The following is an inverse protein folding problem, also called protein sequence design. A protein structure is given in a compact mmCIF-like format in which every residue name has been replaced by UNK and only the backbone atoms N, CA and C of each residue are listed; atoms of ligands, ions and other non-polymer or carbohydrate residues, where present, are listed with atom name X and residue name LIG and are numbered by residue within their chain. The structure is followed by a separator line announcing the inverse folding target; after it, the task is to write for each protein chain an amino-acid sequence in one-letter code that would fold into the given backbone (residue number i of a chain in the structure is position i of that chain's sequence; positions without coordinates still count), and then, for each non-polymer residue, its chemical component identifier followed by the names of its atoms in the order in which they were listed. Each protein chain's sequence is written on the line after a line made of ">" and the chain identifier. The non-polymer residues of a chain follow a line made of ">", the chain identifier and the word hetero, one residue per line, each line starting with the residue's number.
data_IF_391385964447
#
_entry.id   IF_391385964447
#
_cell.length_a   1.000
_cell.length_b   1.000
_cell.length_c   1.000
_cell.angle_alpha   90.00
_cell.angle_beta   90.00
_cell.angle_gamma   90.00
#
_symmetry.space_group_name_H-M   'P 1'
#
loop_
_entity.id
_entity.type
_entity.pdbx_description
1 polymer ?
#
# COMPACT_ATOMS: atom_id res chain seq x y z
N UNK A 1 13.95 5.56 -66.31
CA UNK A 1 12.31 6.58 -66.20
C UNK A 1 12.76 7.36 -65.36
N UNK A 2 12.39 8.37 -65.61
CA UNK A 2 11.20 9.51 -66.26
C UNK A 2 10.34 9.53 -65.40
N UNK A 3 9.44 9.87 -64.40
CA UNK A 3 9.08 11.29 -64.87
C UNK A 3 8.06 11.54 -63.96
N UNK A 4 7.32 12.94 -63.48
CA UNK A 4 8.31 14.07 -62.93
C UNK A 4 7.10 14.83 -62.09
N UNK A 5 7.67 16.41 -61.98
CA UNK A 5 6.89 17.30 -61.52
C UNK A 5 6.41 18.21 -63.09
N UNK A 6 6.08 19.34 -62.88
CA UNK A 6 5.00 20.28 -62.31
C UNK A 6 3.47 20.40 -63.04
N UNK A 7 3.69 21.84 -62.76
CA UNK A 7 3.35 23.22 -62.22
C UNK A 7 1.93 23.84 -61.66
N UNK A 8 1.62 24.96 -61.07
CA UNK A 8 0.83 25.98 -60.45
C UNK A 8 0.51 26.48 -61.57
N UNK A 9 -0.92 27.67 -61.29
CA UNK A 9 -1.55 28.66 -62.01
C UNK A 9 -2.43 29.23 -61.17
N UNK A 10 -2.77 30.66 -61.78
CA UNK A 10 -3.03 32.08 -61.67
C UNK A 10 -3.34 33.01 -61.43
N UNK A 11 -3.35 34.08 -61.24
CA UNK A 11 -4.14 35.85 -61.39
C UNK A 11 -4.72 36.20 -60.28
N UNK A 12 -5.01 36.93 -59.46
CA UNK A 12 -4.77 38.39 -60.58
C UNK A 12 -4.92 39.43 -59.88
N UNK A 13 -3.88 40.57 -60.11
CA UNK A 13 -3.97 42.27 -59.82
C UNK A 13 -4.96 43.00 -59.96
N UNK A 14 -5.33 43.72 -59.63
CA UNK A 14 -5.75 45.30 -58.91
C UNK A 14 -5.37 45.96 -57.59
N UNK A 15 -4.82 46.97 -57.30
CA UNK A 15 -4.81 48.07 -58.12
C UNK A 15 -5.97 49.07 -57.71
N UNK A 16 -5.71 50.20 -57.07
CA UNK A 16 -4.71 51.79 -57.49
C UNK A 16 -5.18 52.60 -56.28
N UNK A 17 -4.24 53.10 -55.81
CA UNK A 17 -4.14 54.65 -55.10
C UNK A 17 -4.77 54.77 -53.88
N UNK A 18 -5.33 56.61 -53.50
CA UNK A 18 -4.57 57.51 -53.30
C UNK A 18 -5.63 58.26 -52.35
N UNK A 19 -5.43 59.44 -51.22
CA UNK A 19 -3.88 59.29 -50.51
C UNK A 19 -4.76 60.23 -49.34
N UNK A 20 -3.63 60.78 -48.87
CA UNK A 20 -3.53 62.12 -47.74
C UNK A 20 -4.80 62.83 -46.80
N UNK A 21 -4.93 62.79 -45.91
CA UNK A 21 -4.42 64.00 -44.83
C UNK A 21 -4.43 63.62 -43.81
N UNK A 22 -3.51 64.90 -43.13
CA UNK A 22 -2.86 65.00 -41.50
C UNK A 22 -3.84 65.69 -40.48
N UNK A 23 -3.58 65.40 -39.18
CA UNK A 23 -3.27 66.51 -38.03
C UNK A 23 -3.47 65.68 -36.68
N UNK A 24 -2.80 65.26 -36.01
CA UNK A 24 -2.21 64.94 -34.95
C UNK A 24 -2.54 66.02 -33.26
N UNK A 25 -2.85 64.83 -32.28
CA UNK A 25 -3.18 65.60 -31.07
C UNK A 25 -2.17 64.72 -30.31
N UNK A 26 -1.55 65.35 -28.99
CA UNK A 26 -0.56 64.58 -27.77
C UNK A 26 -1.38 63.63 -27.04
N UNK A 27 -0.47 63.08 -26.80
CA UNK A 27 -1.29 62.06 -25.21
C UNK A 27 0.14 61.00 -24.65
N UNK A 28 0.42 61.43 -23.93
CA UNK A 28 1.66 60.66 -23.07
C UNK A 28 0.54 59.59 -22.62
N UNK A 29 0.46 58.65 -22.72
CA UNK A 29 0.37 57.28 -21.81
C UNK A 29 1.13 56.68 -21.04
N UNK A 30 1.04 57.13 -20.29
CA UNK A 30 3.02 55.83 -19.54
C UNK A 30 1.79 54.60 -19.21
N UNK A 31 2.40 53.69 -20.19
CA UNK A 31 1.53 52.16 -19.99
C UNK A 31 2.52 51.56 -18.50
N UNK A 32 2.44 51.59 -17.47
CA UNK A 32 3.31 51.16 -16.41
C UNK A 32 2.67 49.73 -16.35
N UNK A 33 3.05 49.10 -16.97
CA UNK A 33 3.19 46.92 -17.16
C UNK A 33 3.72 46.75 -15.87
N UNK A 34 2.23 46.75 -14.67
CA UNK A 34 2.83 46.34 -13.41
C UNK A 34 2.80 44.64 -14.13
N UNK A 35 3.97 43.58 -14.12
CA UNK A 35 4.19 42.75 -14.20
C UNK A 35 4.62 42.36 -12.63
N UNK A 36 3.17 41.63 -12.19
CA UNK A 36 2.73 40.84 -11.33
C UNK A 36 3.55 39.56 -11.56
N UNK A 37 5.33 39.49 -10.75
CA UNK A 37 5.67 38.28 -10.87
C UNK A 37 4.73 37.94 -10.04
N UNK A 38 4.28 36.46 -9.96
CA UNK A 38 3.61 35.52 -9.13
C UNK A 38 4.58 34.85 -8.38
N UNK A 39 5.04 35.21 -7.17
CA UNK A 39 5.89 34.77 -6.24
C UNK A 39 4.93 33.80 -5.72
N UNK A 40 5.16 32.43 -5.88
CA UNK A 40 3.89 31.14 -5.46
C UNK A 40 3.93 31.61 -4.24
N UNK A 41 2.75 31.43 -3.67
CA UNK A 41 2.04 31.30 -1.89
C UNK A 41 2.70 30.39 -1.29
N UNK A 42 3.82 30.90 -0.55
CA UNK A 42 4.83 29.96 0.41
C UNK A 42 3.83 29.33 1.12
N UNK A 43 3.59 28.12 1.27
CA UNK A 43 2.77 27.15 2.42
C UNK A 43 2.07 26.02 0.89
N UNK A 44 2.69 25.76 -0.26
CA UNK A 44 2.22 24.89 -1.42
C UNK A 44 3.61 24.12 -1.92
N UNK A 45 3.93 23.07 -2.34
CA UNK A 45 5.18 22.23 -3.17
C UNK A 45 4.16 21.20 -3.91
N UNK A 46 4.40 21.54 -5.20
CA UNK A 46 4.31 20.52 -6.19
C UNK A 46 5.45 20.04 -7.34
N UNK A 47 5.52 18.45 -7.32
CA UNK A 47 5.99 18.01 -8.50
C UNK A 47 5.46 17.32 -9.52
N UNK A 48 5.08 17.81 -10.37
CA UNK A 48 3.85 17.13 -11.37
C UNK A 48 4.63 16.71 -12.57
N UNK A 49 6.03 16.77 -12.69
CA UNK A 49 7.25 15.27 -13.40
C UNK A 49 7.07 15.51 -14.86
N UNK A 50 6.54 16.77 -14.98
CA UNK A 50 6.86 16.68 -16.99
C UNK A 50 7.70 17.34 -17.06
N UNK A 51 8.96 18.01 -16.26
CA UNK A 51 10.06 18.56 -16.13
C UNK A 51 11.33 17.30 -16.34
N UNK A 52 12.67 17.60 -16.72
CA UNK A 52 13.74 16.95 -16.30
C UNK A 52 14.03 16.33 -14.78
N UNK A 53 13.60 15.03 -14.93
CA UNK A 53 13.38 14.90 -13.42
C UNK A 53 15.10 14.86 -12.54
N UNK A 54 15.37 15.72 -11.89
CA UNK A 54 16.61 15.86 -10.49
C UNK A 54 17.08 14.87 -9.69
N UNK A 55 17.35 14.20 -9.67
CA UNK A 55 18.37 13.05 -9.17
C UNK A 55 19.17 13.89 -7.93
N UNK A 56 18.84 13.75 -6.56
CA UNK A 56 19.88 14.22 -6.07
C UNK A 56 20.02 13.18 -4.62
N UNK A 57 20.83 12.88 -4.24
CA UNK A 57 21.21 11.72 -2.68
C UNK A 57 20.89 12.41 -1.56
N UNK A 58 20.89 13.47 -1.36
CA UNK A 58 20.51 14.47 -0.37
C UNK A 58 19.06 14.81 -0.07
N UNK A 59 18.30 15.32 -1.23
CA UNK A 59 17.07 14.94 -1.37
C UNK A 59 17.05 16.83 -1.15
N UNK A 60 17.48 17.46 -1.38
CA UNK A 60 17.75 18.92 -1.12
C UNK A 60 17.23 19.67 -2.24
N UNK A 61 17.83 19.30 -3.52
CA UNK A 61 17.73 19.97 -5.23
C UNK A 61 17.15 19.06 -6.00
N UNK A 62 16.95 17.98 -5.76
CA UNK A 62 16.02 17.19 -6.68
C UNK A 62 15.38 15.68 -5.90
N UNK A 63 15.01 15.02 -6.14
CA UNK A 63 14.32 13.38 -5.08
C UNK A 63 15.52 12.30 -5.06
N UNK A 64 15.98 12.16 -3.81
CA UNK A 64 17.01 11.00 -3.41
C UNK A 64 15.51 10.32 -3.80
N UNK A 65 16.34 8.54 -3.96
CA UNK A 65 15.70 6.94 -3.47
C UNK A 65 16.85 6.36 -3.64
N UNK A 66 16.14 5.06 -2.36
CA UNK A 66 16.73 4.30 -1.23
C UNK A 66 15.61 2.93 -1.27
N UNK A 67 16.52 2.23 -1.13
CA UNK A 67 16.05 0.66 -0.83
C UNK A 67 16.91 0.10 1.05
N UNK A 68 15.93 -0.50 1.73
CA UNK A 68 16.85 -1.36 2.29
C UNK A 68 15.83 -2.68 2.97
N UNK A 69 16.45 -3.04 4.67
CA UNK A 69 16.19 -4.08 4.85
C UNK A 69 16.24 -5.94 4.26
N UNK A 70 16.77 -5.66 2.91
CA UNK A 70 15.76 -6.34 1.74
C UNK A 70 17.34 -6.34 0.72
N UNK A 71 17.12 -6.89 -0.28
CA UNK A 71 18.52 -6.96 -1.87
C UNK A 71 18.05 -6.41 -2.59
N UNK A 72 16.34 -5.99 -2.21
CA UNK A 72 15.25 -5.20 -3.67
C UNK A 72 16.23 -3.79 -4.37
N UNK A 73 16.58 -3.69 -5.29
CA UNK A 73 17.30 -2.40 -6.30
C UNK A 73 16.24 -2.01 -6.80
N UNK A 74 16.57 -0.84 -7.20
CA UNK A 74 15.44 0.59 -7.39
C UNK A 74 16.09 1.44 -8.43
N UNK A 75 15.08 1.78 -9.68
CA UNK A 75 15.70 3.02 -10.13
C UNK A 75 14.35 3.79 -10.16
N UNK A 76 14.58 5.25 -10.40
CA UNK A 76 13.71 6.40 -10.68
C UNK A 76 13.66 7.27 -11.69
N UNK A 77 12.96 6.82 -12.69
CA UNK A 77 13.09 7.91 -14.35
C UNK A 77 11.89 8.67 -14.27
N UNK A 78 11.80 9.27 -15.47
CA UNK A 78 10.84 9.88 -15.95
C UNK A 78 10.32 9.08 -17.00
N UNK A 79 9.10 9.25 -17.38
CA UNK A 79 8.58 8.24 -18.40
C UNK A 79 6.85 9.09 -18.75
N UNK A 80 7.16 9.29 -19.64
CA UNK A 80 5.17 9.45 -20.28
C UNK A 80 4.45 10.52 -19.59
N UNK A 81 5.23 11.96 -19.43
CA UNK A 81 5.14 13.13 -18.55
C UNK A 81 5.09 12.40 -17.05
N UNK A 82 5.28 11.68 -16.07
CA UNK A 82 5.27 10.77 -14.72
C UNK A 82 6.59 10.22 -14.21
N UNK A 83 6.88 10.45 -12.87
CA UNK A 83 7.92 9.65 -12.50
C UNK A 83 7.70 8.64 -12.61
N UNK A 84 8.73 7.37 -12.95
CA UNK A 84 8.36 5.49 -12.79
C UNK A 84 9.72 5.51 -11.46
N UNK A 85 8.84 4.79 -10.47
CA UNK A 85 9.63 3.99 -9.64
C UNK A 85 9.50 2.54 -10.15
N UNK A 86 10.37 1.98 -10.30
CA UNK A 86 10.96 0.63 -10.95
C UNK A 86 11.69 -0.15 -9.62
N UNK A 87 11.24 -1.34 -9.34
CA UNK A 87 11.93 -2.17 -7.98
C UNK A 87 12.31 -3.60 -8.97
N UNK A 88 13.24 -4.33 -8.67
CA UNK A 88 13.59 -5.44 -9.01
C UNK A 88 14.08 -6.38 -7.03
N UNK A 89 13.06 -7.02 -7.00
CA UNK A 89 12.97 -7.89 -5.75
C UNK A 89 13.54 -9.07 -5.93
N UNK A 90 13.96 -9.78 -6.82
CA UNK A 90 14.05 -11.03 -7.64
C UNK A 90 15.19 -11.96 -6.80
N UNK A 91 16.56 -10.82 -6.20
CA UNK A 91 17.08 -11.21 -5.62
C UNK A 91 17.53 -10.84 -3.99
N UNK A 92 16.21 -10.64 -3.34
CA UNK A 92 16.07 -10.67 -1.81
C UNK A 92 15.23 -12.10 -1.74
N UNK A 93 15.40 -12.50 -0.50
CA UNK A 93 15.17 -13.89 -0.44
C UNK A 93 13.82 -13.95 1.53
N UNK A 94 13.44 -13.10 1.55
CA UNK A 94 12.85 -12.71 2.83
C UNK A 94 10.74 -12.07 2.27
N UNK A 95 11.08 -11.13 1.71
CA UNK A 95 9.94 -10.31 1.57
C UNK A 95 10.08 -9.25 2.40
N UNK A 96 10.86 -8.85 2.98
CA UNK A 96 11.08 -7.65 4.11
C UNK A 96 11.63 -6.42 3.27
N UNK A 97 11.26 -5.77 2.32
CA UNK A 97 12.36 -4.77 2.06
C UNK A 97 11.34 -3.07 1.53
N UNK A 98 12.00 -2.56 1.86
CA UNK A 98 11.09 -1.11 1.35
C UNK A 98 12.02 -0.26 0.63
N UNK A 99 11.10 0.27 -0.48
CA UNK A 99 12.48 1.25 -1.46
C UNK A 99 10.84 2.87 -1.60
N UNK A 100 11.69 3.56 -1.26
CA UNK A 100 11.60 4.85 -1.42
C UNK A 100 11.85 6.71 -2.52
N UNK A 101 10.99 6.86 -2.72
CA UNK A 101 11.74 8.06 -3.03
C UNK A 101 11.23 9.41 -2.26
N UNK A 102 12.29 10.16 -2.26
CA UNK A 102 11.56 11.38 -0.49
C UNK A 102 12.58 12.98 -1.27
N UNK A 103 11.54 13.97 -1.27
CA UNK A 103 11.89 15.39 -1.34
C UNK A 103 12.07 16.20 -0.39
N UNK A 104 13.35 16.97 -0.22
CA UNK A 104 12.96 18.22 0.46
C UNK A 104 12.38 19.28 0.12
N UNK A 105 11.57 19.88 0.95
CA UNK A 105 10.50 20.46 0.61
C UNK A 105 10.27 21.99 1.65
N UNK A 106 11.32 22.11 2.53
CA UNK A 106 11.50 23.22 3.26
C UNK A 106 11.08 24.48 2.99
N UNK A 107 11.67 25.01 1.67
CA UNK A 107 11.96 26.10 0.78
C UNK A 107 10.51 26.61 0.39
N UNK A 108 10.15 25.77 0.15
CA UNK A 108 8.34 25.79 -0.17
C UNK A 108 7.39 25.92 0.85
N UNK A 109 7.39 25.06 1.60
CA UNK A 109 6.41 25.40 2.70
C UNK A 109 6.96 26.19 3.82
N UNK A 110 5.84 27.22 4.38
CA UNK A 110 6.09 28.24 5.67
C UNK A 110 5.91 27.20 6.56
N UNK A 111 6.75 26.53 7.57
CA UNK A 111 6.60 26.06 8.60
C UNK A 111 6.57 26.92 9.75
N UNK A 112 6.47 28.15 9.36
CA UNK A 112 5.81 28.80 10.55
C UNK A 112 4.42 29.03 10.93
N UNK A 113 3.68 28.51 9.66
CA UNK A 113 2.09 28.40 9.42
C UNK A 113 1.87 27.46 10.27
N UNK A 114 2.30 26.37 11.00
CA UNK A 114 1.96 25.39 11.61
C UNK A 114 2.25 25.46 13.50
N UNK A 115 2.75 26.95 13.43
CA UNK A 115 2.12 27.29 14.70
C UNK A 115 0.88 28.10 14.85
N UNK A 116 0.37 28.54 14.23
CA UNK A 116 -1.38 28.70 14.18
C UNK A 116 -2.17 27.55 13.98
N UNK A 117 -3.14 27.65 15.22
CA UNK A 117 -3.90 26.80 16.08
C UNK A 117 -5.10 26.18 14.55
N UNK A 118 -5.08 24.69 14.34
CA UNK A 118 -5.61 24.32 13.07
C UNK A 118 -5.09 24.73 11.72
N UNK A 119 -3.93 24.65 11.79
CA UNK A 119 -2.96 24.22 10.56
C UNK A 119 -1.87 23.13 10.49
N UNK A 120 -2.16 22.55 9.30
CA UNK A 120 -1.49 20.95 8.82
C UNK A 120 -1.16 21.28 8.05
N UNK A 121 -0.14 19.78 7.68
CA UNK A 121 -0.14 19.93 6.30
C UNK A 121 -0.52 18.83 5.80
N UNK A 122 -0.85 19.13 4.35
CA UNK A 122 -1.76 17.98 3.79
C UNK A 122 -0.77 17.15 2.73
N UNK A 123 -0.49 15.93 2.14
CA UNK A 123 0.09 15.73 1.61
C UNK A 123 -0.94 15.02 0.16
N UNK A 124 -0.80 15.20 -0.98
CA UNK A 124 -1.37 14.19 -1.94
C UNK A 124 -0.51 13.68 -3.07
N UNK A 125 -0.96 12.56 -3.48
CA UNK A 125 -0.16 12.06 -4.76
C UNK A 125 -0.80 11.16 -5.83
N UNK A 126 -0.99 11.03 -6.52
CA UNK A 126 -1.55 10.58 -8.25
C UNK A 126 -0.60 9.34 -8.56
N UNK A 127 -1.03 7.87 -8.38
CA UNK A 127 -0.43 6.89 -8.44
C UNK A 127 -1.21 5.65 -9.53
N UNK A 128 -0.17 4.71 -10.16
CA UNK A 128 -0.88 4.21 -11.36
C UNK A 128 0.17 2.94 -10.88
N UNK A 129 -0.47 1.90 -10.31
CA UNK A 129 0.58 0.56 -9.90
C UNK A 129 0.46 -0.90 -10.94
N UNK A 130 1.97 -1.07 -11.28
CA UNK A 130 1.43 -2.43 -12.03
C UNK A 130 0.54 -3.74 -11.72
N UNK A 131 0.68 -3.86 -10.32
CA UNK A 131 0.01 -4.92 -9.39
C UNK A 131 -0.83 -4.50 -8.95
N UNK A 132 -1.94 -5.38 -8.52
CA UNK A 132 -3.12 -5.05 -7.80
C UNK A 132 -3.84 -6.51 -7.42
N UNK A 133 -4.43 -6.48 -6.00
CA UNK A 133 -4.14 -5.35 -4.69
C UNK A 133 -2.99 -4.85 -4.35
N UNK A 134 -2.52 -4.10 -4.30
CA UNK A 134 -0.94 -3.42 -3.93
C UNK A 134 -1.47 -2.30 -2.06
N UNK A 135 -0.14 -1.87 -2.27
CA UNK A 135 -0.30 -0.99 -1.14
C UNK A 135 0.96 -0.13 -1.28
N UNK A 136 0.71 1.06 -1.13
CA UNK A 136 1.90 2.64 -0.98
C UNK A 136 1.80 2.67 1.01
N UNK A 137 2.74 3.39 0.96
CA UNK A 137 2.70 4.38 1.98
C UNK A 137 3.07 6.38 1.79
N UNK A 138 2.75 6.82 2.24
CA UNK A 138 3.04 8.31 2.24
C UNK A 138 3.20 8.77 3.89
N UNK A 139 4.35 9.41 3.85
CA UNK A 139 5.14 9.98 5.11
C UNK A 139 5.48 11.32 5.04
N UNK A 140 5.14 12.10 5.54
CA UNK A 140 6.19 13.53 5.96
C UNK A 140 6.99 13.44 7.12
N UNK A 141 7.86 14.00 7.07
CA UNK A 141 9.26 13.86 8.08
C UNK A 141 10.15 15.19 8.42
N UNK A 142 10.51 15.18 9.13
CA UNK A 142 11.41 15.97 9.30
C UNK A 142 13.01 15.56 9.73
N UNK A 143 13.69 16.12 9.91
CA UNK A 143 15.54 15.50 10.58
C UNK A 143 15.42 15.28 11.82
N UNK A 144 14.09 16.19 12.86
CA UNK A 144 13.58 15.45 14.28
C UNK A 144 13.03 14.48 14.55
N UNK A 145 12.26 14.14 13.28
CA UNK A 145 11.43 12.72 13.92
C UNK A 145 12.45 11.27 14.33
N UNK A 146 11.76 11.31 15.27
CA UNK A 146 11.78 10.02 15.92
C UNK A 146 11.20 8.39 15.89
N UNK A 147 9.75 9.45 15.54
CA UNK A 147 8.61 7.52 15.35
C UNK A 147 9.00 8.23 13.91
N UNK A 148 8.92 7.15 13.36
CA UNK A 148 8.68 6.80 11.76
C UNK A 148 7.45 6.38 11.32
N UNK A 149 6.54 5.43 12.04
CA UNK A 149 5.16 5.52 11.88
C UNK A 149 4.06 6.41 12.15
N UNK A 150 4.11 7.20 12.95
CA UNK A 150 2.96 8.36 13.72
C UNK A 150 2.90 9.12 12.74
N UNK A 151 3.18 9.28 11.36
CA UNK A 151 2.99 10.29 10.00
C UNK A 151 2.93 9.15 9.03
N UNK A 152 3.41 7.99 9.08
CA UNK A 152 3.13 6.94 8.28
C UNK A 152 1.70 6.20 7.26
N UNK A 153 1.13 6.40 6.63
CA UNK A 153 0.27 6.09 5.90
C UNK A 153 -0.04 4.82 5.01
N UNK A 154 -1.06 4.25 4.94
CA UNK A 154 -0.79 3.13 4.00
C UNK A 154 -2.10 2.92 3.24
N UNK A 155 -1.92 3.01 1.85
CA UNK A 155 -3.33 3.06 0.92
C UNK A 155 -3.26 2.22 -0.28
N UNK A 156 -4.55 1.58 -0.16
CA UNK A 156 -4.90 0.53 -1.14
C UNK A 156 -5.19 0.55 -2.04
N UNK A 157 -4.45 0.25 -2.99
CA UNK A 157 -4.86 0.17 -4.83
C UNK A 157 -5.24 -0.44 -5.42
N UNK A 158 -6.32 -0.88 -5.56
CA UNK A 158 -7.08 -2.30 -5.72
C UNK A 158 -7.15 -2.51 -6.95
N UNK A 159 -7.04 -1.54 -8.22
CA UNK A 159 -6.63 -1.89 -9.60
C UNK A 159 -5.41 -1.99 -10.03
N UNK A 160 -4.58 -2.28 -10.94
CA UNK A 160 -3.32 -1.72 -11.92
C UNK A 160 -3.87 -1.46 -13.25
N UNK A 161 -3.29 -0.84 -13.76
CA UNK A 161 -2.95 -0.10 -14.99
C UNK A 161 -3.66 1.18 -14.34
N UNK A 162 -4.35 1.86 -13.83
CA UNK A 162 -5.74 3.04 -13.62
C UNK A 162 -4.49 3.47 -12.31
N UNK A 163 -4.95 4.81 -12.51
CA UNK A 163 -4.96 6.59 -11.72
C UNK A 163 -5.31 6.20 -10.54
N UNK A 164 -5.00 6.33 -9.25
CA UNK A 164 -5.35 6.38 -8.09
C UNK A 164 -5.10 7.82 -7.40
N UNK A 165 -5.65 8.49 -6.80
CA UNK A 165 -5.56 9.48 -6.13
C UNK A 165 -5.67 9.42 -4.53
N UNK A 166 -4.40 9.65 -3.58
CA UNK A 166 -4.34 9.11 -2.29
C UNK A 166 -3.59 10.62 -1.65
N UNK A 167 -4.24 10.88 -0.27
CA UNK A 167 -4.10 11.59 0.28
C UNK A 167 -4.28 11.55 2.09
N UNK A 168 -3.25 12.28 2.77
CA UNK A 168 -3.25 12.33 4.63
C UNK A 168 -3.10 14.04 4.79
N UNK A 169 -4.25 14.63 5.37
CA UNK A 169 -3.69 15.52 6.72
C UNK A 169 -3.17 15.39 7.59
N UNK A 170 -2.12 15.90 8.46
CA UNK A 170 -1.32 15.40 9.31
C UNK A 170 -2.15 15.67 10.68
N UNK A 171 -1.84 14.93 12.08
CA UNK A 171 -2.58 15.87 13.22
C UNK A 171 -1.24 16.33 14.12
N UNK A 172 -1.30 17.20 14.77
CA UNK A 172 -0.27 18.23 15.65
C UNK A 172 1.08 17.55 14.76
N UNK A 173 1.40 17.43 14.12
CA UNK A 173 2.55 17.64 13.31
C UNK A 173 4.10 19.01 13.58
N UNK A 174 4.67 18.01 14.53
CA UNK A 174 5.91 18.76 15.05
C UNK A 174 6.42 19.58 13.83
N UNK A 175 6.69 19.88 13.26
CA UNK A 175 7.55 20.57 12.23
C UNK A 175 7.63 22.26 12.46
N UNK A 176 8.97 23.07 12.63
CA UNK A 176 8.99 24.24 12.90
C UNK A 176 10.23 24.65 11.97
N UNK A 177 10.28 26.28 12.34
CA UNK A 177 11.05 26.91 11.40
C UNK A 177 12.64 26.82 11.59
N UNK A 178 13.12 26.34 10.17
CA UNK A 178 14.50 25.77 10.98
C UNK A 178 14.82 24.18 10.76
N UNK A 179 13.82 23.52 10.41
CA UNK A 179 13.81 22.26 10.00
C UNK A 179 13.94 22.03 9.05
N UNK A 180 14.42 20.98 8.61
CA UNK A 180 14.11 20.09 6.72
C UNK A 180 13.16 19.15 7.07
N UNK A 181 11.54 20.00 6.47
CA UNK A 181 10.39 19.10 5.96
C UNK A 181 10.89 17.90 4.86
N UNK A 182 10.40 16.61 4.50
CA UNK A 182 10.39 16.23 4.07
C UNK A 182 9.11 15.31 3.47
N UNK A 183 9.07 15.40 2.02
CA UNK A 183 7.69 14.20 1.75
C UNK A 183 8.33 12.98 1.17
N UNK A 184 7.84 11.87 1.64
CA UNK A 184 8.24 10.68 0.97
C UNK A 184 6.90 9.87 0.76
N UNK A 185 7.08 8.81 -0.39
CA UNK A 185 6.14 7.92 -1.00
C UNK A 185 7.42 6.56 -1.13
N UNK A 186 6.82 5.66 -0.60
CA UNK A 186 6.92 4.11 -0.59
C UNK A 186 6.72 3.23 -0.91
N UNK A 187 7.43 1.90 -1.47
CA UNK A 187 6.54 0.41 -1.60
C UNK A 187 7.13 -0.65 -0.70
N UNK A 188 6.44 -1.26 -0.04
CA UNK A 188 7.09 -1.88 1.18
C UNK A 188 6.80 -3.36 0.73
N UNK A 189 7.53 -4.42 1.31
CA UNK A 189 6.85 -5.85 1.28
C UNK A 189 6.11 -6.37 -0.11
N UNK A 190 6.08 -5.57 -1.72
CA UNK A 190 5.76 -5.92 -2.63
C UNK A 190 5.86 -7.30 -3.51
N UNK A 191 6.93 -8.28 -2.59
CA UNK A 191 7.46 -9.67 -2.85
C UNK A 191 8.41 -10.14 -3.53
N UNK A 192 8.97 -10.83 -4.00
CA UNK A 192 10.14 -11.34 -4.62
C UNK A 192 10.21 -10.56 -5.93
N UNK A 193 9.13 -10.04 -6.60
CA UNK A 193 8.62 -9.88 -8.25
C UNK A 193 9.72 -8.49 -9.02
N UNK A 194 9.35 -8.30 -9.74
CA UNK A 194 9.62 -6.98 -10.00
C UNK A 194 8.04 -6.13 -10.51
N UNK A 195 8.44 -4.68 -10.12
CA UNK A 195 7.47 -4.10 -9.12
C UNK A 195 7.54 -2.53 -10.37
N UNK A 196 6.75 -1.50 -10.23
CA UNK A 196 6.43 -0.51 -10.91
C UNK A 196 5.03 -0.26 -10.72
N UNK A 197 5.47 1.53 -9.89
CA UNK A 197 4.61 2.47 -9.77
C UNK A 197 5.29 3.69 -10.55
N UNK A 198 4.15 4.24 -11.49
CA UNK A 198 3.68 5.45 -11.91
C UNK A 198 3.53 6.43 -11.16
N UNK A 199 3.84 7.96 -10.71
CA UNK A 199 3.51 9.01 -10.19
C UNK A 199 3.26 9.76 -11.07
N UNK A 200 1.93 10.44 -10.95
CA UNK A 200 1.93 11.61 -12.10
C UNK A 200 2.06 13.60 -10.95
N UNK A 201 1.70 13.00 -10.07
CA UNK A 201 2.38 14.22 -9.05
C UNK A 201 2.34 14.11 -7.72
N UNK A 202 2.85 14.63 -7.48
CA UNK A 202 3.12 15.01 -5.62
C UNK A 202 3.32 16.04 -5.33
N UNK A 203 2.03 16.52 -4.24
CA UNK A 203 1.94 17.96 -3.91
C UNK A 203 1.75 17.76 -2.46
N UNK A 204 2.49 18.71 -1.73
CA UNK A 204 2.00 18.75 -0.18
C UNK A 204 1.64 20.93 0.08
N UNK A 205 0.58 20.54 0.71
CA UNK A 205 -0.31 22.10 1.14
C UNK A 205 0.03 22.42 2.43
N UNK A 206 -0.18 23.37 2.80
CA UNK A 206 -0.52 23.76 4.00
C UNK A 206 -1.73 24.75 3.96
N UNK A 207 -2.34 23.39 5.10
CA UNK A 207 -4.11 23.48 4.96
C UNK A 207 -4.42 23.87 6.29
N UNK A 208 -6.05 24.20 6.59
CA UNK A 208 -6.71 24.53 7.45
C UNK A 208 -7.43 22.80 6.94
N UNK A 209 -7.58 22.19 8.32
CA UNK A 209 -8.41 20.85 7.88
C UNK A 209 -9.76 20.68 7.66
N UNK A 210 -10.72 22.19 8.75
CA UNK A 210 -11.61 22.09 8.90
C UNK A 210 -12.04 22.22 7.34
N UNK A 211 -11.71 23.06 6.17
CA UNK A 211 -11.31 23.89 4.93
C UNK A 211 -11.08 22.47 3.93
N UNK A 212 -10.07 22.26 4.34
CA UNK A 212 -9.47 21.20 2.89
C UNK A 212 -10.23 20.00 2.69
N UNK A 213 -11.25 19.32 2.92
CA UNK A 213 -12.09 18.34 2.81
C UNK A 213 -11.52 17.06 2.81
N UNK A 214 -12.42 15.82 2.63
CA UNK A 214 -11.62 14.39 2.98
C UNK A 214 -10.48 13.89 2.60
N UNK A 215 -10.03 13.11 3.23
CA UNK A 215 -8.78 12.45 2.87
C UNK A 215 -8.94 11.07 1.48
N UNK A 216 -7.93 10.97 0.58
CA UNK A 216 -8.51 10.30 -0.62
C UNK A 216 -7.40 9.09 -0.51
N UNK A 217 -7.95 7.77 -0.94
CA UNK A 217 -7.77 6.74 -1.12
C UNK A 217 -8.04 5.81 0.34
N UNK A 218 -8.23 6.33 1.33
CA UNK A 218 -8.35 6.00 3.09
C UNK A 218 -7.41 5.26 3.45
N UNK A 219 -6.42 6.07 3.76
CA UNK A 219 -5.30 5.53 4.35
C UNK A 219 -5.33 4.83 5.66
N UNK A 220 -4.26 4.10 6.15
CA UNK A 220 -4.48 3.44 7.86
C UNK A 220 -3.07 3.53 8.48
N UNK A 221 -3.06 3.71 9.72
CA UNK A 221 -1.32 3.69 9.86
C UNK A 221 -0.88 2.62 9.84
N UNK A 222 0.19 2.47 9.49
CA UNK A 222 1.17 1.14 8.88
C UNK A 222 1.16 0.55 10.18
N UNK A 223 1.25 0.86 10.99
CA UNK A 223 0.99 -0.46 12.37
C UNK A 223 -0.84 0.09 13.12
N UNK A 224 -1.67 -0.49 12.49
CA UNK A 224 -2.92 -0.22 12.96
C UNK A 224 -3.24 -0.35 14.36
N UNK A 225 -3.87 -0.06 15.09
CA UNK A 225 -3.89 -0.28 16.70
C UNK A 225 -4.88 -1.45 16.74
N UNK A 226 -4.30 -2.62 17.70
CA UNK A 226 -5.71 -3.40 17.69
C UNK A 226 -6.56 -3.11 18.38
N UNK A 227 -7.93 -3.43 17.89
CA UNK A 227 -8.76 -3.27 17.97
C UNK A 227 -9.56 -4.00 19.63
N UNK A 228 -9.94 -4.08 20.79
CA UNK A 228 -10.87 -5.00 21.53
C UNK A 228 -11.94 -5.59 21.05
N UNK A 229 -11.94 -7.02 21.22
CA UNK A 229 -12.48 -8.20 20.42
C UNK A 229 -13.96 -7.67 20.81
N UNK A 230 -14.29 -6.90 21.22
CA UNK A 230 -15.92 -6.48 21.93
C UNK A 230 -16.43 -5.54 21.33
N UNK A 231 -15.85 -4.42 20.73
CA UNK A 231 -16.29 -3.59 19.80
C UNK A 231 -17.00 -4.42 18.53
N UNK A 232 -17.06 -5.52 18.18
CA UNK A 232 -17.32 -6.04 16.89
C UNK A 232 -18.44 -6.73 16.77
N UNK A 233 -19.26 -6.46 16.03
CA UNK A 233 -21.15 -7.02 16.17
C UNK A 233 -21.26 -8.28 15.21
N UNK A 234 -20.28 -8.54 14.36
CA UNK A 234 -20.36 -9.97 13.77
C UNK A 234 -18.86 -10.47 14.18
N UNK A 235 -19.08 -11.85 14.22
CA UNK A 235 -18.19 -13.02 14.36
C UNK A 235 -18.25 -14.23 13.83
N UNK A 236 -17.35 -14.41 13.13
CA UNK A 236 -17.63 -15.32 12.24
C UNK A 236 -16.62 -16.49 12.05
N UNK A 237 -16.58 -17.41 12.53
CA UNK A 237 -15.56 -18.89 12.85
C UNK A 237 -15.30 -18.92 10.87
N UNK A 238 -14.18 -19.45 10.77
CA UNK A 238 -13.42 -20.39 9.52
C UNK A 238 -14.64 -21.56 8.94
N UNK A 239 -14.86 -21.43 8.17
CA UNK A 239 -15.87 -22.41 7.39
C UNK A 239 -15.25 -23.59 6.97
N UNK A 240 -13.83 -23.20 6.48
CA UNK A 240 -12.48 -24.25 6.24
C UNK A 240 -11.15 -23.69 6.76
N UNK A 241 -10.70 -24.41 7.44
CA UNK A 241 -9.20 -24.49 7.67
C UNK A 241 -8.40 -25.63 7.25
N UNK A 242 -6.97 -25.31 6.73
CA UNK A 242 -6.11 -26.62 6.68
C UNK A 242 -4.67 -26.04 6.97
N UNK A 243 -3.77 -27.40 7.00
CA UNK A 243 -2.38 -27.02 6.78
C UNK A 243 -2.18 -27.32 4.96
N UNK A 244 -1.04 -26.65 4.42
CA UNK A 244 -0.58 -26.99 3.15
C UNK A 244 0.48 -27.21 3.37
N UNK A 245 1.75 -27.91 2.14
CA UNK A 245 2.92 -28.13 2.61
C UNK A 245 3.69 -28.03 0.92
N UNK A 246 4.66 -26.54 0.42
CA UNK A 246 5.32 -26.96 -0.54
C UNK A 246 6.39 -27.79 -0.73
N UNK A 247 6.89 -28.58 0.56
CA UNK A 247 7.66 -29.60 -0.06
C UNK A 247 6.95 -30.71 -0.64
N UNK A 248 5.89 -31.68 0.07
CA UNK A 248 4.75 -32.32 0.26
C UNK A 248 3.60 -31.87 -0.87
N UNK A 249 3.95 -31.49 -2.03
CA UNK A 249 2.64 -30.55 -2.56
C UNK A 249 1.68 -31.26 -3.56
N UNK A 250 1.47 -32.87 -3.19
CA UNK A 250 0.32 -33.72 -3.61
C UNK A 250 -0.27 -33.87 -2.56
N UNK A 251 0.43 -33.85 -0.86
CA UNK A 251 -0.36 -34.06 -0.02
C UNK A 251 -1.42 -33.72 0.89
N UNK A 252 -2.43 -34.55 1.07
CA UNK A 252 -3.38 -33.32 1.95
C UNK A 252 -3.31 -33.99 3.33
N UNK A 253 -3.44 -32.58 4.35
CA UNK A 253 -2.91 -32.70 5.61
C UNK A 253 -4.36 -32.73 6.26
N UNK A 254 -5.10 -33.30 6.17
CA UNK A 254 -6.57 -32.88 7.01
C UNK A 254 -6.15 -33.76 8.91
N UNK A 255 -5.82 -34.56 8.50
CA UNK A 255 -5.36 -35.60 9.30
C UNK A 255 -3.85 -35.11 10.21
N UNK A 256 -3.69 -33.76 10.27
CA UNK A 256 -2.67 -33.36 10.81
C UNK A 256 -2.92 -32.88 11.77
N UNK A 257 -1.56 -33.54 12.75
CA UNK A 257 -1.75 -33.09 14.66
C UNK A 257 -0.64 -33.51 15.20
N UNK A 258 -0.41 -32.14 16.50
CA UNK A 258 0.30 -32.27 17.30
C UNK A 258 0.05 -34.12 18.16
N UNK A 259 1.18 -34.88 18.53
CA UNK A 259 1.12 -35.77 19.20
C UNK A 259 1.07 -35.65 20.84
N UNK A 260 0.20 -35.35 21.75
CA UNK A 260 0.28 -35.30 23.35
C UNK A 260 1.71 -36.03 23.98
N UNK A 261 1.98 -35.62 25.01
CA UNK A 261 2.42 -36.97 25.80
C UNK A 261 1.59 -37.90 26.17
N UNK A 262 0.06 -37.83 26.18
CA UNK A 262 -0.54 -39.28 26.75
C UNK A 262 -0.75 -40.01 25.34
N UNK A 263 -0.59 -39.40 24.00
CA UNK A 263 -0.41 -40.14 22.71
C UNK A 263 -1.46 -39.97 22.23
N UNK A 264 -2.37 -38.79 22.33
CA UNK A 264 -3.46 -37.83 21.99
C UNK A 264 -3.34 -37.03 20.54
N UNK A 265 -3.80 -37.61 19.37
CA UNK A 265 -3.65 -36.91 18.48
C UNK A 265 -4.32 -35.23 18.13
N UNK A 266 -3.98 -33.96 18.71
CA UNK A 266 -4.48 -32.99 18.89
C UNK A 266 -4.44 -32.34 17.35
N UNK A 267 -5.56 -32.27 16.19
CA UNK A 267 -5.18 -31.45 15.24
C UNK A 267 -4.69 -29.93 15.01
N UNK A 268 -4.10 -29.66 14.66
CA UNK A 268 -3.65 -28.45 14.20
C UNK A 268 -3.37 -27.61 13.19
N UNK A 269 -3.03 -26.40 13.08
CA UNK A 269 -2.97 -25.60 11.51
C UNK A 269 -1.60 -25.26 12.35
N UNK A 270 -0.65 -25.63 10.84
CA UNK A 270 1.00 -25.65 11.15
C UNK A 270 1.58 -24.26 10.22
N UNK A 271 2.66 -23.38 10.62
CA UNK A 271 2.99 -22.25 9.76
C UNK A 271 4.65 -22.56 10.03
N UNK A 272 5.77 -23.06 8.95
CA UNK A 272 6.72 -23.36 9.05
C UNK A 272 7.45 -23.10 7.85
N UNK A 273 9.03 -23.24 7.84
CA UNK A 273 9.61 -23.21 6.84
C UNK A 273 8.89 -23.85 5.14
N UNK A 274 8.46 -25.13 5.46
CA UNK A 274 7.19 -25.64 4.22
C UNK A 274 6.14 -25.58 4.39
N UNK A 275 5.61 -25.56 5.64
CA UNK A 275 4.06 -25.30 5.69
C UNK A 275 3.44 -24.06 5.97
N UNK A 276 2.22 -24.14 5.41
CA UNK A 276 1.41 -22.59 5.77
C UNK A 276 -0.26 -23.05 5.84
N UNK A 277 -0.63 -22.08 6.84
CA UNK A 277 -1.70 -22.40 7.51
C UNK A 277 -3.05 -21.42 6.18
N UNK A 278 -4.27 -21.72 6.09
CA UNK A 278 -5.11 -21.55 5.04
C UNK A 278 -6.40 -20.98 5.62
N UNK A 279 -7.36 -20.44 5.67
CA UNK A 279 -8.56 -20.14 6.07
C UNK A 279 -9.28 -19.41 5.08
N UNK A 280 -10.57 -20.17 5.14
CA UNK A 280 -11.48 -19.79 4.32
C UNK A 280 -13.27 -19.27 4.96
N UNK A 281 -13.80 -18.56 4.99
CA UNK A 281 -15.18 -18.25 6.08
C UNK A 281 -16.39 -18.21 4.80
N UNK A 282 -17.65 -18.46 4.84
CA UNK A 282 -18.14 -17.96 4.42
C UNK A 282 -18.76 -16.72 4.60
N UNK A 283 -19.34 -15.78 3.87
CA UNK A 283 -19.93 -14.44 3.70
C UNK A 283 -21.09 -14.14 3.21
N UNK A 284 -21.52 -15.13 2.41
CA UNK A 284 -22.94 -14.91 2.15
C UNK A 284 -23.43 -14.35 2.37
N UNK A 285 -23.97 -14.26 3.47
CA UNK A 285 -24.54 -13.36 4.57
C UNK A 285 -24.56 -12.29 4.61
N UNK A 286 -23.05 -11.45 4.20
CA UNK A 286 -22.96 -9.69 4.19
C UNK A 286 -22.85 -9.67 2.60
N UNK A 287 -23.01 -9.91 1.69
CA UNK A 287 -22.91 -9.58 0.15
C UNK A 287 -23.62 -8.41 0.20
N UNK A 288 -22.90 -7.55 -0.85
CA UNK A 288 -23.38 -6.51 -1.22
C UNK A 288 -23.41 -5.12 0.35
N UNK A 289 -22.85 -5.42 1.30
CA UNK A 289 -22.59 -4.53 2.12
C UNK A 289 -21.49 -4.28 2.54
N UNK A 290 -21.40 -3.06 2.67
CA UNK A 290 -20.01 -2.22 3.57
C UNK A 290 -19.62 -2.19 4.58
N UNK A 291 -17.94 -2.56 5.34
CA UNK A 291 -17.36 -2.17 5.90
C UNK A 291 -17.70 -1.28 6.89
N UNK A 292 -17.39 -1.27 8.01
CA UNK A 292 -17.93 -0.30 8.95
C UNK A 292 -16.86 0.10 10.05
N UNK A 293 -16.15 1.39 10.17
CA UNK A 293 -15.36 1.32 10.77
C UNK A 293 -13.25 1.56 10.02
N UNK A 294 -12.57 1.50 11.15
CA UNK A 294 -11.45 1.43 10.59
C UNK A 294 -10.82 0.15 10.36
N UNK A 295 -11.71 -1.27 10.00
CA UNK A 295 -11.30 -2.61 9.75
C UNK A 295 -11.91 -3.47 10.74
N UNK A 296 -10.74 -4.79 11.20
CA UNK A 296 -11.64 -5.44 11.30
C UNK A 296 -10.63 -6.70 12.14
N UNK A 297 -10.67 -7.84 13.02
CA UNK A 297 -9.93 -8.36 13.75
C UNK A 297 -9.88 -9.86 12.82
N UNK A 298 -8.64 -11.00 12.68
CA UNK A 298 -8.41 -12.08 12.90
C UNK A 298 -7.57 -12.84 13.93
N UNK A 299 -8.93 -13.56 14.44
CA UNK A 299 -8.45 -14.15 16.13
C UNK A 299 -7.67 -15.89 15.52
N UNK A 300 -6.64 -15.95 16.45
CA UNK A 300 -5.90 -17.41 16.33
C UNK A 300 -5.75 -17.72 17.56
N UNK A 301 -6.05 -18.73 17.85
CA UNK A 301 -5.83 -19.59 19.11
C UNK A 301 -4.20 -20.28 19.00
N UNK A 302 -3.19 -19.63 19.84
CA UNK A 302 -1.71 -20.82 19.90
C UNK A 302 -1.79 -21.65 20.55
N UNK A 303 -1.37 -22.73 19.53
CA UNK A 303 -1.59 -23.81 20.08
C UNK A 303 0.00 -24.56 20.94
N UNK A 304 0.99 -23.96 20.42
CA UNK A 304 2.26 -23.52 20.41
C UNK A 304 3.14 -23.03 19.30
N UNK A 305 4.64 -22.35 20.22
CA UNK A 305 5.19 -21.34 19.35
C UNK A 305 6.83 -21.75 19.77
N UNK A 306 7.82 -22.21 18.15
CA UNK A 306 8.87 -22.21 18.58
C UNK A 306 9.65 -21.08 18.14
N UNK A 307 10.61 -20.15 18.31
CA UNK A 307 10.99 -19.27 17.51
C UNK A 307 12.57 -19.08 17.89
N UNK A 308 13.27 -18.06 17.50
CA UNK A 308 14.59 -17.97 18.20
C UNK A 308 14.45 -16.85 19.39
N UNK A 309 15.21 -17.04 20.45
CA UNK A 309 15.14 -16.49 21.43
C UNK A 309 15.85 -14.91 21.38
N UNK A 310 16.74 -14.70 20.50
CA UNK A 310 17.49 -13.60 19.86
C UNK A 310 16.24 -13.17 18.56
N UNK A 311 15.46 -11.93 18.84
CA UNK A 311 14.92 -11.12 17.98
C UNK A 311 15.93 -10.52 17.03
N UNK A 312 16.28 -11.20 15.62
CA UNK A 312 16.02 -10.26 14.91
C UNK A 312 15.07 -9.71 14.23
N UNK A 313 14.79 -8.42 13.13
CA UNK A 313 14.11 -7.75 13.11
C UNK A 313 12.61 -8.36 12.17
N UNK A 314 11.61 -8.83 12.48
CA UNK A 314 10.76 -9.51 11.55
C UNK A 314 10.62 -11.19 11.45
N UNK A 315 12.32 -11.55 12.32
CA UNK A 315 12.22 -13.16 12.28
C UNK A 315 11.88 -13.54 13.23
N UNK A 316 11.23 -15.19 12.85
CA UNK A 316 10.16 -15.71 14.24
C UNK A 316 8.74 -14.86 14.42
N UNK A 317 8.19 -14.18 13.42
CA UNK A 317 6.69 -13.92 13.36
C UNK A 317 5.92 -14.53 12.00
N UNK A 318 4.88 -14.72 12.09
CA UNK A 318 3.72 -15.07 10.98
C UNK A 318 3.38 -13.84 9.78
N UNK A 319 3.74 -13.86 8.77
CA UNK A 319 2.79 -13.00 7.30
C UNK A 319 1.90 -13.34 7.06
N UNK A 320 0.90 -12.64 7.42
CA UNK A 320 -0.79 -12.84 6.99
C UNK A 320 -1.17 -12.51 5.72
N UNK A 321 -1.21 -13.17 4.65
CA UNK A 321 -1.77 -12.77 3.24
C UNK A 321 -2.76 -13.13 2.86
N UNK A 322 -3.27 -12.09 1.91
CA UNK A 322 -4.71 -12.80 1.11
C UNK A 322 -4.17 -13.96 0.02
N UNK A 323 -5.22 -14.77 -0.09
CA UNK A 323 -5.52 -15.57 -1.17
C UNK A 323 -6.32 -14.85 -2.06
N UNK A 324 -5.37 -14.18 -2.99
CA UNK A 324 -6.67 -13.56 -4.42
C UNK A 324 -7.17 -14.78 -5.34
N UNK A 325 -6.49 -15.58 -5.64
CA UNK A 325 -6.89 -17.17 -7.14
C UNK A 325 -6.70 -18.50 -6.54
N UNK A 326 -6.26 -19.03 -7.29
CA UNK A 326 -6.70 -20.58 -6.92
C UNK A 326 -7.74 -21.34 -7.17
N UNK A 327 -7.86 -22.34 -6.32
CA UNK A 327 -9.16 -22.91 -5.81
C UNK A 327 -9.99 -21.95 -5.15
N UNK A 328 -11.51 -21.55 -5.40
CA UNK A 328 -12.53 -20.67 -4.54
C UNK A 328 -13.07 -21.62 -3.37
N UNK A 329 -13.01 -23.04 -3.75
CA UNK A 329 -14.22 -24.15 -3.47
C UNK A 329 -13.52 -25.29 -2.79
N UNK A 330 -12.03 -25.34 -2.32
CA UNK A 330 -11.43 -26.10 -1.74
C UNK A 330 -12.01 -26.47 -0.34
N UNK A 331 -12.00 -27.99 0.42
CA UNK A 331 -11.89 -28.72 1.57
C UNK A 331 -10.97 -29.20 2.13
N UNK A 332 -11.20 -29.23 3.47
CA UNK A 332 -10.35 -29.31 4.13
C UNK A 332 -9.44 -31.21 4.01
N UNK A 333 -10.77 -31.79 3.76
CA UNK A 333 -10.96 -33.17 3.00
C UNK A 333 -10.11 -33.68 1.85
N UNK A 334 -10.14 -32.56 0.89
CA UNK A 334 -9.16 -32.48 -0.38
C UNK A 334 -8.31 -31.88 -0.90
N UNK A 335 -7.88 -30.55 0.05
CA UNK A 335 -6.98 -29.54 -0.75
C UNK A 335 -5.35 -30.02 -0.39
N UNK A 336 -4.62 -29.58 -1.29
CA UNK A 336 -3.38 -29.96 -0.99
C UNK A 336 -2.87 -28.59 -1.49
N UNK A 337 -1.27 -28.46 -1.38
CA UNK A 337 -0.86 -27.55 -2.25
C UNK A 337 -0.94 -27.05 -3.88
N UNK A 338 -0.68 -27.96 -4.25
CA UNK A 338 -1.08 -28.32 -6.00
C UNK A 338 -2.53 -28.03 -6.29
N UNK A 339 -3.53 -28.34 -5.93
CA UNK A 339 -5.11 -28.31 -5.62
C UNK A 339 -5.70 -26.68 -5.53
N UNK A 340 -5.27 -26.07 -4.40
CA UNK A 340 -4.92 -24.97 -4.13
C UNK A 340 -4.25 -24.12 -5.40
N UNK A 341 -3.34 -24.83 -5.55
CA UNK A 341 -2.66 -23.47 -6.70
C UNK A 341 -3.13 -23.60 -7.82
N UNK A 342 -3.91 -24.74 -7.89
CA UNK A 342 -4.25 -25.18 -9.72
C UNK A 342 -3.15 -25.18 -10.76
N UNK A 343 -2.07 -25.59 -10.95
CA UNK A 343 -0.87 -25.07 -11.49
C UNK A 343 -0.60 -23.75 -11.72
N UNK A 344 -0.67 -22.81 -11.08
CA UNK A 344 -0.47 -21.67 -11.28
C UNK A 344 0.75 -21.17 -10.49
N UNK A 345 1.73 -20.14 -10.53
CA UNK A 345 3.08 -19.75 -8.86
C UNK A 345 2.06 -19.11 -7.82
N UNK A 346 2.59 -19.47 -6.91
CA UNK A 346 2.59 -18.65 -5.48
C UNK A 346 2.13 -17.26 -5.27
N UNK A 347 2.63 -16.30 -6.26
CA UNK A 347 2.59 -15.22 -6.42
C UNK A 347 1.26 -14.87 -7.15
N UNK A 348 0.92 -15.76 -8.16
CA UNK A 348 -0.51 -15.53 -8.72
C UNK A 348 -1.47 -15.72 -7.87
N UNK A 349 -1.74 -16.62 -6.41
CA UNK A 349 -2.55 -17.13 -6.03
C UNK A 349 -2.41 -16.36 -5.10
N UNK A 350 -1.77 -15.96 -4.13
CA UNK A 350 -1.32 -15.48 -2.67
C UNK A 350 -0.98 -14.07 -3.09
N UNK A 351 -1.47 -13.47 -2.45
CA UNK A 351 -1.37 -11.61 -2.39
C UNK A 351 0.80 -11.72 -1.43
N UNK A 352 1.41 -11.62 -2.60
CA UNK A 352 2.77 -11.12 -2.09
C UNK A 352 2.95 -10.52 -1.06
N UNK A 353 2.08 -9.13 -1.01
CA UNK A 353 2.55 -8.32 -0.20
C UNK A 353 1.38 -9.05 1.17
N UNK A 354 2.42 -8.35 2.86
CA UNK A 354 1.60 -8.97 3.91
C UNK A 354 0.27 -7.98 3.91
N UNK A 355 -0.86 -8.04 4.70
CA UNK A 355 -1.95 -7.48 5.26
C UNK A 355 -0.98 -7.05 6.73
N UNK A 356 -0.09 -8.21 7.22
CA UNK A 356 0.10 -7.56 8.74
C UNK A 356 1.23 -9.04 8.76
N UNK A 357 2.52 -8.13 9.14
CA UNK A 357 3.42 -9.31 9.98
C UNK A 357 3.20 -9.14 11.21
N UNK A 358 3.19 -9.97 12.37
CA UNK A 358 2.58 -10.07 13.46
C UNK A 358 3.25 -11.67 14.48
N UNK A 359 3.74 -11.10 15.68
CA UNK A 359 3.83 -11.67 16.42
C UNK A 359 3.28 -13.06 17.11
N UNK A 360 3.21 -14.08 17.18
CA UNK A 360 2.79 -15.00 17.69
C UNK A 360 2.45 -15.04 19.34
N UNK A 361 1.25 -14.77 19.51
CA UNK A 361 1.32 -14.92 21.26
C UNK A 361 1.91 -16.58 21.77
N UNK A 362 3.15 -16.02 22.46
CA UNK A 362 3.90 -17.64 23.35
C UNK A 362 3.14 -18.35 23.83
N UNK A 363 1.97 -18.91 24.29
CA UNK A 363 1.43 -19.72 25.26
C UNK A 363 0.50 -20.31 24.59
N UNK A 364 -0.01 -21.76 25.04
CA UNK A 364 -1.38 -22.39 24.76
C UNK A 364 -2.16 -21.90 25.44
N UNK A 365 -3.35 -21.48 23.97
CA UNK A 365 -4.70 -21.49 24.70
C UNK A 365 -4.91 -19.14 24.24
N UNK A 366 -3.69 -18.79 24.44
CA UNK A 366 -3.29 -17.52 24.19
C UNK A 366 -3.84 -17.35 22.78
N UNK A 367 -4.24 -15.67 22.33
CA UNK A 367 -5.10 -15.25 21.07
C UNK A 367 -4.02 -14.33 20.43
N UNK A 368 -3.68 -14.80 19.31
CA UNK A 368 -3.13 -14.23 18.30
C UNK A 368 -3.64 -13.23 17.75
N UNK A 369 -3.78 -11.57 17.98
CA UNK A 369 -5.04 -10.94 17.50
C UNK A 369 -4.47 -9.97 16.64
N UNK A 370 -5.59 -10.07 14.92
CA UNK A 370 -4.74 -9.45 14.09
C UNK A 370 -5.41 -8.93 12.95
N UNK A 371 -5.06 -7.63 13.22
CA UNK A 371 -5.67 -6.14 12.53
C UNK A 371 -6.02 -6.60 11.02
N UNK A 372 -7.09 -6.62 10.30
CA UNK A 372 -7.66 -6.48 8.52
C UNK A 372 -8.20 -5.04 8.29
N UNK A 373 -7.66 -4.49 7.08
CA UNK A 373 -7.73 -3.64 6.56
C UNK A 373 -9.40 -3.23 6.33
N UNK A 374 -9.92 -2.28 6.19
CA UNK A 374 -11.50 -2.29 5.65
C UNK A 374 -11.29 -2.83 3.88
N UNK A 375 -10.12 -2.21 3.20
CA UNK A 375 -10.27 -3.51 2.10
C UNK A 375 -9.89 -4.59 2.18
N UNK A 376 -9.14 -5.25 2.75
CA UNK A 376 -9.24 -6.95 2.90
C UNK A 376 -10.46 -7.74 3.06
N UNK A 377 -10.78 -7.01 3.98
CA UNK A 377 -12.71 -7.27 4.80
C UNK A 377 -13.22 -7.06 3.49
N UNK A 378 -13.33 -6.00 2.61
CA UNK A 378 -14.62 -5.63 1.45
C UNK A 378 -14.33 -6.72 0.69
N UNK A 379 -12.80 -6.84 0.07
CA UNK A 379 -12.53 -8.34 -0.67
C UNK A 379 -12.84 -9.08 -0.32
N UNK A 380 -13.11 -9.83 1.05
CA UNK A 380 -13.54 -10.66 1.45
C UNK A 380 -15.10 -11.20 1.51
N UNK A 381 -15.94 -10.27 1.96
CA UNK A 381 -16.67 -10.06 1.55
C UNK A 381 -17.36 -10.31 0.38
N UNK A 382 -16.93 -9.07 -0.65
CA UNK A 382 -16.92 -9.11 -2.23
C UNK A 382 -16.46 -10.19 -3.01
N UNK A 383 -16.42 -11.94 -2.26
CA UNK A 383 -15.61 -12.85 -2.86
C UNK A 383 -14.46 -12.44 -4.15
N UNK A 384 -13.89 -11.49 -3.44
CA UNK A 384 -12.41 -10.69 -4.44
C UNK A 384 -11.11 -11.19 -4.20
N UNK A 385 -11.25 -11.71 -2.61
CA UNK A 385 -10.28 -12.31 -1.83
C UNK A 385 -10.93 -13.61 -1.32
N UNK A 386 -10.24 -14.79 -1.68
CA UNK A 386 -11.28 -16.25 -1.36
C UNK A 386 -10.23 -16.94 0.02
N UNK A 387 -9.61 -16.10 0.97
CA UNK A 387 -9.27 -16.52 2.03
C UNK A 387 -7.92 -16.07 2.99
N UNK A 388 -6.88 -16.07 3.61
CA UNK A 388 -6.08 -15.96 4.27
C UNK A 388 -5.40 -16.62 4.41
N UNK A 389 -3.71 -16.80 3.84
CA UNK A 389 -2.84 -18.02 4.36
C UNK A 389 -1.76 -17.11 5.17
N UNK A 390 -1.59 -18.22 6.25
CA UNK A 390 -0.51 -17.48 6.94
C UNK A 390 0.96 -18.57 6.82
N UNK A 391 2.10 -17.47 6.07
CA UNK A 391 3.41 -17.83 5.82
C UNK A 391 4.58 -17.66 7.11
N UNK A 392 5.43 -18.55 6.69
CA UNK A 392 6.76 -18.11 8.17
C UNK A 392 7.19 -16.91 7.78
N UNK A 393 7.89 -16.17 8.93
CA UNK A 393 8.49 -15.26 8.24
C UNK A 393 10.31 -15.46 9.44
N UNK A 394 11.19 -15.66 8.18
CA UNK A 394 12.11 -16.27 9.30
C UNK A 394 12.01 -18.13 10.10
N UNK A 395 12.94 -18.07 11.01
CA UNK A 395 12.76 -19.53 11.31
C UNK A 395 11.55 -19.24 12.52
N UNK A 396 10.30 -19.40 11.85
CA UNK A 396 8.89 -19.91 13.23
C UNK A 396 8.57 -21.45 12.75
N UNK A 397 8.44 -22.34 14.28
CA UNK A 397 7.28 -23.28 13.79
C UNK A 397 6.29 -22.46 14.95
N UNK A 398 5.11 -22.43 13.75
CA UNK A 398 3.73 -22.29 15.24
C UNK A 398 2.52 -23.39 14.64
N UNK A 399 2.11 -23.48 15.89
CA UNK A 399 1.16 -24.02 14.81
C UNK A 399 -0.28 -23.47 16.17
N UNK A 400 -1.26 -23.42 15.76
CA UNK A 400 -2.90 -22.77 16.18
C UNK A 400 -4.01 -24.03 16.25
N UNK A 401 -4.65 -23.87 16.94
CA UNK A 401 -6.24 -24.92 17.13
C UNK A 401 -7.01 -24.41 15.81
N UNK A 402 -7.62 -25.07 15.05
CA UNK A 402 -8.49 -25.44 14.01
C UNK A 402 -10.05 -24.85 14.62
N UNK A 403 -9.85 -25.13 15.65
CA UNK A 403 -11.26 -25.32 16.65
C UNK A 403 -11.88 -27.11 16.28
N UNK A 404 -12.37 -27.31 17.23
CA UNK A 404 -12.92 -28.89 17.22
C UNK A 404 -14.73 -29.30 16.87
N UNK A 405 -14.95 -30.02 15.81
CA UNK A 405 -16.45 -30.17 15.98
C UNK A 405 -17.04 -30.01 17.39
N UNK A 406 -18.09 -28.97 16.82
CA UNK A 406 -18.97 -28.74 18.24
C UNK A 406 -18.17 -27.77 19.47
N UNK A 407 -16.61 -27.89 18.71
CA UNK A 407 -16.33 -26.86 20.17
C UNK A 407 -15.30 -25.48 19.30
N UNK A 408 -16.01 -24.61 18.69
CA UNK A 408 -15.61 -23.47 17.76
C UNK A 408 -15.08 -22.48 18.76
N UNK A 409 -14.66 -22.69 19.90
CA UNK A 409 -14.28 -21.17 20.74
C UNK A 409 -12.61 -20.72 20.65
N UNK A 410 -11.94 -22.09 19.85
CA UNK A 410 -10.63 -21.92 19.63
C UNK A 410 -10.21 -21.73 17.91
N UNK A 411 -11.28 -21.41 16.90
CA UNK A 411 -11.55 -21.65 15.94
C UNK A 411 -10.79 -20.37 15.48
N UNK A 412 -9.91 -20.22 14.04
CA UNK A 412 -9.89 -19.23 13.72
C UNK A 412 -10.96 -18.51 13.03
N UNK A 413 -11.05 -17.22 13.40
CA UNK A 413 -12.11 -15.98 13.85
C UNK A 413 -12.41 -14.88 13.09
N UNK A 414 -13.04 -14.37 12.37
CA UNK A 414 -13.22 -12.91 12.26
C UNK A 414 -14.08 -12.04 12.50
N UNK A 415 -13.63 -10.75 13.39
CA UNK A 415 -14.61 -10.25 13.69
C UNK A 415 -14.73 -8.86 13.18
N UNK A 416 -15.60 -8.42 12.57
CA UNK A 416 -15.79 -7.14 12.06
C UNK A 416 -17.55 -6.26 12.69
N UNK A 417 -17.38 -5.30 11.59
CA UNK A 417 -18.80 -4.22 11.19
C UNK A 417 -18.89 -4.24 10.42
N UNK A 418 -20.19 -4.20 9.94
CA UNK A 418 -20.65 -3.70 8.50
C UNK A 418 -21.81 -2.87 8.53
N UNK A 419 -21.94 -1.69 7.46
CA UNK A 419 -23.49 -1.05 6.94
C UNK A 419 -24.22 -1.85 5.46
N UNK A 420 -24.92 -1.01 5.59
CA UNK A 420 -25.41 -1.26 4.16
C UNK A 420 -25.16 -0.30 3.48
#
# INVERSE_FOLDING_TARGET
>A
MRCGLPPPADGRRVAVMISHLSVGIRGLGLAAAVLFACVPARGEFEDPFEGPLVIDATAAHGWAFRTGDGNAVMDLTASDGAARIAVDATHDRRGIWWAFIRREITPQIDLAGLAQPGTELRVEARVRTSHAPRRINLHLNTQRTTDFHGNLLEFDLPTAGEWHTVSMTTEDFDGRPGDQLYVQLALMDWGLGRYRVDVDYVRVDLVDPAHAGPDLGGGLPYHPPVPAPSVFRHVVHAAQSATIDRREPDANLRDWAAIEPDGTATPILTVNGTQSAILRWDLQAFAGRKIAGSGGLLELTTHSVQRRAERTKDFGMIRVVEILDGDSRWQRDDVTYQSLLQGRSPEEVFNPQMIIDVEVADQRGERTLITLSPAVLQRLIDGRTRGIVLLPLGSINAAFDPGAPGQRENAPTLRFNVRD
#
